data_IF_211956530441
#
_entry.id   IF_211956530441
#
_cell.length_a   1.000
_cell.length_b   1.000
_cell.length_c   1.000
_cell.angle_alpha   90.00
_cell.angle_beta   90.00
_cell.angle_gamma   90.00
#
_symmetry.space_group_name_H-M   'P 1'
#
loop_
_entity.id
_entity.type
_entity.pdbx_description
1 polymer ?
#
# COMPACT_ATOMS: atom_id res chain seq x y z
N UNK A 1 -12.95 9.30 -4.52
CA UNK A 1 -12.33 8.32 -5.31
C UNK A 1 -13.33 7.11 -4.61
N UNK A 2 -13.28 6.90 -3.54
CA UNK A 2 -13.17 5.13 -2.98
C UNK A 2 -15.24 5.29 -2.87
N UNK A 3 -15.62 6.75 -2.80
CA UNK A 3 -17.01 6.82 -2.42
C UNK A 3 -17.79 6.47 -3.28
N UNK A 4 -16.98 7.13 -4.96
CA UNK A 4 -18.10 7.19 -6.03
C UNK A 4 -17.69 5.27 -6.42
N UNK A 5 -16.87 4.57 -6.46
CA UNK A 5 -17.08 3.29 -6.52
C UNK A 5 -17.76 2.45 -5.81
N UNK A 6 -18.16 3.44 -4.42
CA UNK A 6 -18.43 1.79 -3.19
C UNK A 6 -19.38 1.32 -4.01
N UNK A 7 -20.68 1.53 -4.64
CA UNK A 7 -21.83 0.94 -5.22
C UNK A 7 -20.88 -0.61 -6.05
N UNK A 8 -19.92 -0.44 -6.81
CA UNK A 8 -19.48 -1.32 -7.41
C UNK A 8 -18.63 -2.45 -7.21
N UNK A 9 -17.98 -1.84 -6.24
CA UNK A 9 -17.28 -2.34 -5.06
C UNK A 9 -17.70 -3.54 -4.28
N UNK A 10 -18.90 -2.96 -3.77
CA UNK A 10 -20.22 -3.71 -2.79
C UNK A 10 -20.70 -4.71 -3.90
N UNK A 11 -21.27 -4.49 -4.86
CA UNK A 11 -21.57 -5.58 -5.92
C UNK A 11 -20.44 -6.36 -6.54
N UNK A 12 -18.87 -6.04 -6.35
CA UNK A 12 -18.00 -7.32 -6.63
C UNK A 12 -17.82 -8.47 -6.12
N UNK A 13 -17.69 -9.46 -6.95
CA UNK A 13 -16.95 -10.53 -5.99
C UNK A 13 -15.82 -10.87 -5.13
N UNK A 14 -14.83 -9.48 -5.14
CA UNK A 14 -13.56 -9.68 -4.90
C UNK A 14 -13.63 -8.45 -3.53
N UNK A 15 -14.51 -7.38 -3.73
CA UNK A 15 -14.62 -7.27 -2.76
C UNK A 15 -13.71 -6.30 -1.55
N UNK A 16 -12.73 -5.64 -2.89
CA UNK A 16 -11.12 -5.53 -2.04
C UNK A 16 -11.08 -3.81 -2.23
N UNK A 17 -10.57 -3.20 -1.75
CA UNK A 17 -9.91 -1.31 -1.95
C UNK A 17 -8.42 -2.00 -1.84
N UNK A 18 -7.30 -1.43 -2.60
CA UNK A 18 -6.34 -1.53 -2.40
C UNK A 18 -5.63 -0.47 -3.00
N UNK A 19 -4.67 -0.05 -2.24
CA UNK A 19 -3.85 1.40 -2.68
C UNK A 19 -2.28 0.84 -2.67
N UNK A 20 -1.76 1.03 -3.71
CA UNK A 20 -0.22 1.79 -3.90
C UNK A 20 0.28 2.56 -2.79
N UNK A 21 0.68 2.21 -1.81
CA UNK A 21 1.49 3.24 -1.32
C UNK A 21 3.36 2.92 -0.96
N UNK A 22 4.10 2.93 -0.54
CA UNK A 22 5.75 2.94 -0.25
C UNK A 22 6.04 3.06 1.36
N UNK A 23 6.99 1.46 1.49
CA UNK A 23 7.84 1.55 3.24
C UNK A 23 8.08 2.93 3.64
N UNK A 24 8.44 3.97 2.46
CA UNK A 24 8.74 5.14 3.18
C UNK A 24 7.14 5.98 3.80
N UNK A 25 6.38 5.41 3.96
CA UNK A 25 5.36 6.11 4.79
C UNK A 25 5.00 5.47 6.42
N UNK A 26 5.96 4.08 6.29
CA UNK A 26 6.19 3.96 7.51
C UNK A 26 6.63 4.86 9.13
N UNK A 27 5.80 4.91 10.06
CA UNK A 27 6.60 5.72 10.96
C UNK A 27 7.72 4.86 11.95
N UNK A 28 7.33 3.74 12.23
CA UNK A 28 8.09 2.45 12.37
C UNK A 28 9.24 2.77 11.89
N UNK A 29 9.06 1.89 10.39
CA UNK A 29 10.48 2.23 9.69
C UNK A 29 11.43 3.81 9.43
N UNK A 30 11.02 4.54 9.84
CA UNK A 30 11.76 6.09 9.80
C UNK A 30 12.21 5.62 11.30
N UNK A 31 11.75 5.69 12.45
CA UNK A 31 12.92 5.36 13.59
C UNK A 31 13.86 4.25 13.27
N UNK A 32 13.57 3.15 12.47
CA UNK A 32 15.11 2.43 12.29
C UNK A 32 16.28 2.80 11.50
N UNK A 33 15.61 3.46 10.30
CA UNK A 33 16.48 4.69 9.10
C UNK A 33 17.08 5.79 9.62
N UNK A 34 16.36 6.34 10.41
CA UNK A 34 17.25 7.52 11.04
C UNK A 34 17.95 8.64 10.32
N UNK A 35 17.29 8.82 9.41
CA UNK A 35 18.03 9.07 7.74
C UNK A 35 17.46 10.90 7.41
N UNK A 36 16.11 10.70 8.28
CA UNK A 36 15.52 12.37 8.20
C UNK A 36 15.54 12.84 6.94
N UNK A 37 14.89 12.11 5.91
CA UNK A 37 14.88 12.55 4.36
C UNK A 37 13.69 12.80 3.84
N UNK A 38 13.12 13.29 2.72
CA UNK A 38 12.39 12.92 2.11
C UNK A 38 10.57 13.39 2.79
N UNK A 39 11.52 14.32 3.28
CA UNK A 39 9.47 15.05 4.65
C UNK A 39 8.26 14.92 3.71
N UNK A 40 8.14 15.78 2.56
CA UNK A 40 7.20 15.89 1.89
C UNK A 40 6.33 14.01 1.61
N UNK A 41 7.12 13.38 0.65
CA UNK A 41 6.63 12.14 0.31
C UNK A 41 6.37 10.88 1.59
N UNK A 42 6.99 11.20 2.47
CA UNK A 42 6.88 10.47 3.33
C UNK A 42 5.43 10.78 4.41
N UNK A 43 5.97 12.10 4.79
CA UNK A 43 4.38 12.96 4.87
C UNK A 43 3.41 12.22 4.45
N UNK A 44 3.21 12.29 2.99
CA UNK A 44 1.98 12.33 1.88
C UNK A 44 1.97 10.64 1.98
N UNK A 45 2.52 9.84 2.01
CA UNK A 45 2.69 8.26 2.49
C UNK A 45 2.00 7.87 3.94
N UNK A 46 2.36 8.29 4.72
CA UNK A 46 1.95 8.14 5.84
C UNK A 46 0.47 8.89 6.29
N UNK A 47 -0.01 9.87 5.78
CA UNK A 47 -1.57 10.54 5.68
C UNK A 47 -2.18 9.53 4.69
N UNK A 48 -1.32 9.01 3.32
CA UNK A 48 -2.84 7.99 2.58
C UNK A 48 -2.76 6.46 3.11
N UNK A 49 -2.00 6.04 4.55
CA UNK A 49 -1.70 5.22 4.85
C UNK A 49 -2.81 5.35 6.35
N UNK A 50 -3.26 6.41 7.25
CA UNK A 50 -4.16 6.58 7.89
C UNK A 50 -5.39 6.63 7.45
N UNK A 51 -5.74 7.11 6.28
CA UNK A 51 -6.96 6.84 5.51
C UNK A 51 -7.51 5.63 5.37
N UNK A 52 -6.17 4.76 4.77
CA UNK A 52 -6.53 3.49 4.16
C UNK A 52 -6.76 2.93 5.53
N UNK A 53 -6.27 2.60 6.80
CA UNK A 53 -6.91 2.05 7.96
C UNK A 53 -8.06 2.66 8.10
N UNK A 54 -8.69 3.97 8.13
CA UNK A 54 -9.71 3.75 8.50
C UNK A 54 -10.61 3.73 7.72
N UNK A 55 -10.40 4.03 6.65
CA UNK A 55 -11.38 2.93 5.79
C UNK A 55 -11.49 1.44 5.76
N UNK A 56 -10.90 1.16 6.11
CA UNK A 56 -10.68 -0.61 6.30
C UNK A 56 -11.60 -0.97 7.45
N UNK A 57 -11.70 -0.04 8.46
CA UNK A 57 -12.40 -0.31 9.58
C UNK A 57 -13.54 -0.20 9.43
N UNK A 58 -14.02 1.13 9.03
CA UNK A 58 -15.49 1.29 8.57
C UNK A 58 -15.92 0.29 7.77
N UNK A 59 -15.48 -0.45 6.92
CA UNK A 59 -15.77 -1.16 5.56
C UNK A 59 -15.45 -2.12 5.88
N UNK A 60 -15.08 -3.01 6.78
CA UNK A 60 -14.99 -4.38 7.57
C UNK A 60 -16.37 -5.18 7.35
N UNK A 61 -17.65 -4.07 8.60
CA UNK A 61 -18.85 -4.57 8.83
C UNK A 61 -19.49 -4.43 7.27
N UNK A 62 -19.39 -4.30 6.52
CA UNK A 62 -19.76 -4.15 5.07
C UNK A 62 -19.06 -5.12 4.08
N UNK A 63 -18.17 -6.13 4.51
CA UNK A 63 -17.90 -7.00 3.86
C UNK A 63 -17.12 -6.71 3.09
N UNK A 64 -16.03 -5.71 2.94
CA UNK A 64 -15.02 -5.18 1.76
C UNK A 64 -13.95 -5.19 2.62
N UNK A 65 -12.93 -5.81 2.35
CA UNK A 65 -11.41 -5.52 2.76
C UNK A 65 -10.36 -4.61 1.79
N UNK A 66 -9.82 -3.76 3.07
CA UNK A 66 -8.74 -2.73 2.61
C UNK A 66 -7.51 -2.90 3.04
N UNK A 67 -6.20 -2.66 1.93
CA UNK A 67 -5.15 -2.72 2.01
C UNK A 67 -4.38 -1.99 1.44
N UNK A 68 -2.76 -1.93 1.62
CA UNK A 68 -2.03 -1.29 1.57
C UNK A 68 -0.90 -2.11 0.77
N UNK A 69 -0.38 -1.76 -0.34
CA UNK A 69 1.15 -2.65 -0.96
C UNK A 69 1.81 -1.34 -1.53
N UNK A 70 3.36 -2.36 -1.19
CA UNK A 70 4.54 -1.18 -1.36
C UNK A 70 5.26 -2.09 -2.38
N UNK A 71 5.46 -1.33 -3.65
CA UNK A 71 6.17 -2.25 -5.23
C UNK A 71 7.35 -2.52 -4.78
N UNK A 72 8.21 -1.82 -3.57
CA UNK A 72 9.40 -1.54 -3.94
C UNK A 72 9.99 -0.55 -4.79
N UNK A 73 11.44 -0.47 -4.92
CA UNK A 73 12.17 0.52 -5.87
C UNK A 73 12.03 -0.01 -7.45
N UNK A 74 11.19 0.70 -7.60
CA UNK A 74 10.39 0.24 -9.08
C UNK A 74 11.12 1.18 -10.21
N UNK A 75 11.43 0.90 -11.54
CA UNK A 75 11.94 1.35 -12.48
C UNK A 75 10.82 2.48 -13.43
N UNK A 76 10.36 3.58 -13.03
CA UNK A 76 9.74 4.56 -13.19
C UNK A 76 10.10 5.91 -13.46
N UNK A 77 9.31 6.97 -14.13
CA UNK A 77 9.69 8.12 -14.32
C UNK A 77 9.91 8.43 -12.63
N UNK A 78 9.57 8.10 -11.85
CA UNK A 78 9.75 8.35 -10.46
C UNK A 78 10.79 8.46 -10.08
N UNK A 79 11.17 6.80 -9.90
CA UNK A 79 12.92 6.51 -9.69
C UNK A 79 14.05 7.23 -10.79
N UNK A 80 13.92 8.23 -11.76
CA UNK A 80 14.86 8.59 -12.68
C UNK A 80 15.87 8.99 -12.19
N UNK A 81 17.44 8.66 -12.63
CA UNK A 81 18.34 8.78 -11.90
C UNK A 81 19.12 8.61 -10.51
N UNK A 82 18.37 7.77 -9.69
CA UNK A 82 18.50 7.34 -8.76
C UNK A 82 19.44 6.31 -8.96
N UNK A 83 20.65 6.11 -8.02
CA UNK A 83 21.75 5.50 -8.26
C UNK A 83 21.90 3.87 -7.26
N UNK A 84 21.12 3.47 -7.13
CA UNK A 84 20.87 1.86 -6.99
C UNK A 84 19.75 1.43 -7.81
N UNK A 85 20.48 -0.63 -7.91
CA UNK A 85 19.15 -0.82 -8.17
C UNK A 85 17.94 -0.68 -8.30
N UNK A 86 17.11 -0.69 -9.43
CA UNK A 86 15.48 -0.92 -9.52
C UNK A 86 15.04 -2.27 -10.19
N UNK A 87 13.77 -2.75 -9.63
CA UNK A 87 13.21 -3.64 -10.19
C UNK A 87 12.32 -3.11 -11.36
N UNK A 88 12.04 -4.40 -12.25
CA UNK A 88 11.39 -3.83 -13.35
C UNK A 88 9.77 -3.86 -12.90
N UNK A 89 9.18 -3.15 -13.95
CA UNK A 89 7.91 -2.75 -13.70
C UNK A 89 6.73 -4.01 -13.56
N UNK A 90 7.45 -4.83 -14.38
CA UNK A 90 6.63 -6.68 -14.70
C UNK A 90 6.69 -6.73 -13.63
N UNK A 91 7.95 -6.74 -12.51
CA UNK A 91 8.26 -7.25 -11.28
C UNK A 91 7.41 -7.03 -10.79
N UNK A 92 7.08 -5.61 -10.09
CA UNK A 92 6.98 -5.30 -8.94
C UNK A 92 5.20 -5.33 -9.25
N UNK A 93 4.63 -5.49 -9.92
CA UNK A 93 2.90 -5.36 -10.74
C UNK A 93 2.60 -7.01 -10.39
N UNK A 94 3.34 -8.19 -10.64
CA UNK A 94 3.84 -9.44 -10.45
C UNK A 94 3.45 -9.49 -9.00
N UNK A 95 4.36 -8.59 -8.49
CA UNK A 95 4.25 -9.10 -6.42
C UNK A 95 3.35 -8.38 -6.03
N UNK A 96 3.02 -7.29 -6.30
CA UNK A 96 1.34 -6.41 -6.01
C UNK A 96 0.34 -7.12 -6.18
N UNK A 97 0.64 -7.92 -7.20
CA UNK A 97 -1.05 -8.59 -7.66
C UNK A 97 -1.23 -10.09 -6.67
N UNK A 98 -0.02 -10.40 -5.97
CA UNK A 98 0.13 -11.67 -5.25
C UNK A 98 -0.42 -11.15 -3.78
N UNK A 99 0.39 -10.01 -3.87
CA UNK A 99 0.47 -9.42 -2.26
C UNK A 99 -1.59 -8.83 -2.16
N UNK A 100 -2.03 -8.76 -3.03
CA UNK A 100 -3.70 -8.04 -3.47
C UNK A 100 -4.17 -9.38 -3.36
N UNK A 101 -4.12 -10.71 -3.66
CA UNK A 101 -4.69 -11.56 -3.74
C UNK A 101 -5.09 -12.07 -2.05
N UNK A 102 -3.50 -12.05 -1.33
CA UNK A 102 -3.86 -12.24 0.02
C UNK A 102 -4.73 -11.61 0.97
N UNK A 103 -4.58 -10.47 0.38
CA UNK A 103 -5.60 -9.36 1.27
C UNK A 103 -6.90 -9.62 1.54
N UNK A 104 -7.54 -9.87 2.55
CA UNK A 104 -9.01 -10.31 3.11
C UNK A 104 -9.61 -9.42 4.14
N UNK A 105 -10.62 -10.15 4.58
CA UNK A 105 -11.39 -9.53 6.22
C UNK A 105 -10.47 -9.73 7.26
N UNK A 106 -9.98 -10.65 7.35
CA UNK A 106 -9.41 -11.43 8.41
C UNK A 106 -7.72 -10.82 8.75
N UNK A 107 -7.15 -10.24 7.05
CA UNK A 107 -5.78 -9.27 7.65
C UNK A 107 -6.46 -7.87 7.16
N UNK A 108 -7.54 -7.49 7.28
CA UNK A 108 -8.12 -5.95 6.35
C UNK A 108 -7.29 -4.83 7.10
N UNK A 109 -6.63 -3.77 6.42
CA UNK A 109 -5.67 -2.69 7.22
C UNK A 109 -4.06 -3.65 6.61
N UNK A 110 -4.18 -4.65 5.96
CA UNK A 110 -2.62 -5.00 5.91
C UNK A 110 -1.87 -3.79 5.37
N UNK A 111 -0.55 -3.65 5.63
CA UNK A 111 0.46 -3.20 4.74
C UNK A 111 1.72 -3.98 4.50
N UNK A 112 1.49 -4.63 3.17
CA UNK A 112 2.30 -5.46 2.58
C UNK A 112 3.42 -4.90 1.58
N UNK A 113 4.78 -5.29 2.02
CA UNK A 113 5.76 -4.68 0.98
C UNK A 113 6.22 -6.09 -0.22
N UNK A 114 6.29 -5.54 -1.25
CA UNK A 114 6.85 -6.60 -2.78
C UNK A 114 6.83 -7.90 -2.22
N UNK A 115 7.67 -8.42 -1.09
CA UNK A 115 7.84 -10.02 -0.40
C UNK A 115 6.97 -10.09 0.54
N UNK A 116 5.98 -10.20 0.29
CA UNK A 116 4.56 -10.46 1.14
C UNK A 116 4.52 -10.16 2.89
N UNK A 117 6.33 -9.70 3.20
CA UNK A 117 5.88 -9.01 4.50
C UNK A 117 5.38 -8.13 4.84
N UNK A 118 4.74 -8.05 6.19
CA UNK A 118 4.00 -6.86 6.48
C UNK A 118 5.06 -5.82 6.66
N UNK A 119 4.76 -4.52 6.83
CA UNK A 119 5.65 -3.28 6.85
C UNK A 119 4.94 -2.77 8.57
N UNK A 120 5.64 -2.62 9.07
CA UNK A 120 5.27 -1.70 10.44
C UNK A 120 4.73 -0.30 10.32
N UNK A 121 3.42 -0.03 10.74
CA UNK A 121 3.25 1.56 10.56
C UNK A 121 4.03 2.52 11.31
#
# INVERSE_FOLDING_TARGET
MAEAFYPHIKSSNLKKIVSVSSSEGSIGGAYDDESGRMYFYRSSKSALNMVMVNLAFQLKSRGIAVGLVNPGPTDTDFMRGIPFPLRSTEEAVTDMIENIEDIDLENTAAYLNYNGKTIDW
#
